data_IF_673349695915
#
_entry.id   IF_673349695915
#
_cell.length_a   1.000
_cell.length_b   1.000
_cell.length_c   1.000
_cell.angle_alpha   90.00
_cell.angle_beta   90.00
_cell.angle_gamma   90.00
#
_symmetry.space_group_name_H-M   'P 1'
#
loop_
_entity.id
_entity.type
_entity.pdbx_description
1 polymer ?
2 polymer ?
#
loop_
_entity_poly.entity_id
_entity_poly.type
_entity_poly.pdbx_seq_one_letter_code
_entity_poly.pdbx_strand_id
2 'polyribonucleotide' 'GAAGAA' ?
#
# COMPACT_ATOMS: atom_id res chain seq x y z
N UNK A 1 25.67 6.07 -9.29
CA UNK A 1 25.04 6.48 -8.01
C UNK A 1 24.70 5.30 -7.13
N UNK A 2 24.06 5.55 -5.99
CA UNK A 2 23.67 4.52 -5.01
C UNK A 2 22.58 3.56 -5.54
N UNK A 3 22.69 2.27 -5.23
CA UNK A 3 21.77 1.21 -5.71
C UNK A 3 21.94 -0.07 -4.88
N UNK A 4 20.84 -0.80 -4.62
CA UNK A 4 20.86 -2.08 -3.90
C UNK A 4 19.57 -2.89 -4.01
N UNK A 5 19.69 -4.21 -4.03
CA UNK A 5 18.57 -5.17 -4.08
C UNK A 5 17.62 -4.98 -2.88
N UNK A 6 16.32 -4.78 -3.16
CA UNK A 6 15.24 -4.52 -2.17
C UNK A 6 15.34 -3.14 -1.45
N UNK A 7 16.45 -2.40 -1.64
CA UNK A 7 16.60 -1.00 -1.22
C UNK A 7 16.09 -0.02 -2.26
N UNK A 8 16.26 -0.36 -3.55
CA UNK A 8 15.64 0.35 -4.68
C UNK A 8 14.12 0.16 -4.66
N UNK A 9 13.36 1.24 -4.93
CA UNK A 9 11.89 1.30 -4.76
C UNK A 9 11.12 1.78 -6.01
N UNK A 10 11.76 1.74 -7.18
CA UNK A 10 11.19 2.09 -8.49
C UNK A 10 11.28 0.91 -9.49
N UNK A 11 11.09 -0.28 -8.93
CA UNK A 11 11.31 -1.61 -9.52
C UNK A 11 10.91 -2.75 -8.54
N UNK A 12 9.62 -2.81 -8.12
CA UNK A 12 9.12 -3.79 -7.15
C UNK A 12 8.91 -5.18 -7.78
N UNK A 13 8.52 -6.15 -6.95
CA UNK A 13 8.21 -7.54 -7.35
C UNK A 13 7.14 -8.17 -6.41
N UNK A 14 6.32 -9.13 -6.88
CA UNK A 14 5.14 -9.65 -6.19
C UNK A 14 5.29 -9.97 -4.70
N UNK A 15 4.30 -9.53 -3.93
CA UNK A 15 4.21 -9.66 -2.47
C UNK A 15 2.73 -9.53 -2.03
N UNK A 16 2.31 -10.31 -1.03
CA UNK A 16 1.00 -10.19 -0.36
C UNK A 16 0.77 -8.79 0.22
N UNK A 17 1.83 -8.11 0.65
CA UNK A 17 1.80 -6.71 1.09
C UNK A 17 1.94 -5.76 -0.11
N UNK A 18 1.04 -4.76 -0.18
CA UNK A 18 1.04 -3.67 -1.15
C UNK A 18 1.20 -2.33 -0.44
N UNK A 19 1.91 -1.39 -1.07
CA UNK A 19 1.99 0.02 -0.71
C UNK A 19 1.06 0.85 -1.59
N UNK A 20 0.49 1.90 -1.01
CA UNK A 20 -0.51 2.81 -1.62
C UNK A 20 -0.06 4.24 -1.33
N UNK A 21 0.02 5.08 -2.38
CA UNK A 21 0.66 6.40 -2.33
C UNK A 21 -0.23 7.47 -2.99
N UNK A 22 -0.20 8.70 -2.46
CA UNK A 22 -0.97 9.85 -2.99
C UNK A 22 -2.24 10.20 -2.23
N UNK A 23 -2.46 9.60 -1.06
CA UNK A 23 -3.72 9.64 -0.31
C UNK A 23 -4.07 11.04 0.25
N UNK A 24 -5.38 11.28 0.37
CA UNK A 24 -5.92 12.44 1.08
C UNK A 24 -5.82 12.26 2.60
N UNK A 25 -5.60 13.36 3.33
CA UNK A 25 -5.40 13.37 4.79
C UNK A 25 -6.64 12.90 5.59
N UNK A 26 -7.81 12.84 4.95
CA UNK A 26 -9.08 12.40 5.54
C UNK A 26 -9.42 10.92 5.29
N UNK A 27 -8.55 10.18 4.58
CA UNK A 27 -8.68 8.74 4.31
C UNK A 27 -8.40 7.95 5.60
N UNK A 28 -9.18 6.89 5.87
CA UNK A 28 -8.94 5.94 6.97
C UNK A 28 -8.52 4.57 6.44
N UNK A 29 -7.96 3.75 7.33
CA UNK A 29 -7.61 2.36 7.05
C UNK A 29 -8.85 1.54 6.65
N UNK A 30 -10.04 1.95 7.15
CA UNK A 30 -11.33 1.34 6.82
C UNK A 30 -11.76 1.64 5.39
N UNK A 31 -11.51 2.85 4.90
CA UNK A 31 -11.80 3.21 3.51
C UNK A 31 -10.91 2.42 2.55
N UNK A 32 -9.60 2.38 2.83
CA UNK A 32 -8.67 1.54 2.08
C UNK A 32 -9.10 0.08 2.11
N UNK A 33 -9.46 -0.49 3.27
CA UNK A 33 -9.93 -1.88 3.34
C UNK A 33 -11.22 -2.11 2.56
N UNK A 34 -12.20 -1.20 2.56
CA UNK A 34 -13.43 -1.38 1.76
C UNK A 34 -13.16 -1.29 0.25
N UNK A 35 -12.15 -0.51 -0.15
CA UNK A 35 -11.77 -0.29 -1.55
C UNK A 35 -10.90 -1.45 -2.10
N UNK A 36 -10.10 -2.11 -1.26
CA UNK A 36 -9.18 -3.17 -1.67
C UNK A 36 -9.71 -4.59 -1.38
N UNK A 37 -10.59 -4.80 -0.41
CA UNK A 37 -11.09 -6.16 -0.07
C UNK A 37 -12.03 -6.75 -1.13
N UNK A 38 -12.54 -5.94 -2.06
CA UNK A 38 -13.28 -6.43 -3.24
C UNK A 38 -12.39 -7.21 -4.24
N UNK A 39 -11.07 -7.13 -4.10
CA UNK A 39 -10.08 -7.88 -4.89
C UNK A 39 -9.57 -9.17 -4.21
N UNK A 40 -9.91 -9.39 -2.93
CA UNK A 40 -9.53 -10.59 -2.16
C UNK A 40 -9.33 -10.34 -0.65
N UNK A 41 -8.88 -11.36 0.10
CA UNK A 41 -8.84 -11.36 1.56
C UNK A 41 -7.67 -10.51 2.10
N UNK A 42 -7.96 -9.70 3.13
CA UNK A 42 -7.02 -8.73 3.74
C UNK A 42 -6.98 -8.93 5.25
N UNK A 43 -5.79 -9.18 5.80
CA UNK A 43 -5.56 -9.39 7.23
C UNK A 43 -5.43 -8.08 8.01
N UNK A 44 -4.90 -7.02 7.38
CA UNK A 44 -4.63 -5.73 8.01
C UNK A 44 -4.39 -4.61 6.97
N UNK A 45 -4.50 -3.35 7.42
CA UNK A 45 -4.28 -2.12 6.65
C UNK A 45 -3.72 -1.05 7.61
N UNK A 46 -2.72 -0.30 7.17
CA UNK A 46 -2.01 0.67 8.01
C UNK A 46 -1.60 1.91 7.21
N UNK A 47 -2.09 3.09 7.62
CA UNK A 47 -1.68 4.39 7.07
C UNK A 47 -0.43 4.87 7.82
N UNK A 48 0.46 5.58 7.14
CA UNK A 48 1.74 6.06 7.69
C UNK A 48 1.55 7.53 8.13
N UNK A 49 1.93 7.84 9.37
CA UNK A 49 1.65 9.12 10.04
C UNK A 49 2.92 9.87 10.51
N UNK A 50 2.81 11.19 10.62
CA UNK A 50 3.85 12.08 11.17
C UNK A 50 4.01 11.92 12.69
N UNK A 51 5.25 11.96 13.18
CA UNK A 51 5.58 11.69 14.58
C UNK A 51 5.27 12.87 15.53
N UNK A 52 5.19 14.11 15.02
CA UNK A 52 5.00 15.31 15.84
C UNK A 52 3.57 15.86 15.79
N UNK A 53 2.85 15.63 14.68
CA UNK A 53 1.51 16.18 14.42
C UNK A 53 0.42 15.12 14.20
N UNK A 54 0.80 13.84 14.01
CA UNK A 54 -0.11 12.69 13.84
C UNK A 54 -1.03 12.77 12.60
N UNK A 55 -0.72 13.67 11.65
CA UNK A 55 -1.34 13.75 10.33
C UNK A 55 -0.83 12.63 9.42
N UNK A 56 -1.61 12.21 8.44
CA UNK A 56 -1.14 11.28 7.41
C UNK A 56 0.03 11.88 6.61
N UNK A 57 1.00 11.04 6.24
CA UNK A 57 2.13 11.41 5.37
C UNK A 57 1.78 11.30 3.87
N UNK A 58 0.55 10.87 3.53
CA UNK A 58 0.08 10.69 2.14
C UNK A 58 0.26 9.27 1.60
N UNK A 59 0.67 8.31 2.44
CA UNK A 59 0.88 6.92 2.05
C UNK A 59 0.51 5.90 3.14
N UNK A 60 0.31 4.67 2.71
CA UNK A 60 -0.27 3.56 3.46
C UNK A 60 0.10 2.22 2.83
N UNK A 61 -0.24 1.13 3.53
CA UNK A 61 0.04 -0.23 3.12
C UNK A 61 -1.14 -1.16 3.46
N UNK A 62 -1.31 -2.19 2.65
CA UNK A 62 -2.46 -3.12 2.63
C UNK A 62 -1.93 -4.55 2.57
N UNK A 63 -2.26 -5.36 3.57
CA UNK A 63 -1.70 -6.71 3.76
C UNK A 63 -2.73 -7.80 3.39
N UNK A 64 -2.64 -8.35 2.17
CA UNK A 64 -3.49 -9.47 1.73
C UNK A 64 -3.05 -10.80 2.37
N UNK A 65 -3.95 -11.78 2.36
CA UNK A 65 -3.66 -13.17 2.77
C UNK A 65 -3.19 -14.06 1.60
N UNK A 66 -2.96 -13.48 0.41
CA UNK A 66 -2.56 -14.18 -0.82
C UNK A 66 -1.89 -13.23 -1.82
N UNK A 67 -0.77 -13.67 -2.42
CA UNK A 67 -0.01 -12.88 -3.40
C UNK A 67 -0.75 -12.70 -4.73
N UNK A 68 -1.62 -13.63 -5.13
CA UNK A 68 -2.34 -13.52 -6.41
C UNK A 68 -3.53 -12.55 -6.37
N UNK A 69 -4.11 -12.34 -5.18
CA UNK A 69 -5.12 -11.29 -4.93
C UNK A 69 -4.47 -9.90 -4.76
N UNK A 70 -3.23 -9.86 -4.26
CA UNK A 70 -2.41 -8.65 -4.25
C UNK A 70 -1.97 -8.26 -5.68
N UNK A 71 -1.62 -9.23 -6.53
CA UNK A 71 -1.32 -9.01 -7.97
C UNK A 71 -2.54 -8.45 -8.73
N UNK A 72 -3.76 -8.86 -8.35
CA UNK A 72 -5.00 -8.29 -8.88
C UNK A 72 -5.13 -6.83 -8.44
N UNK A 73 -5.23 -6.57 -7.12
CA UNK A 73 -5.45 -5.22 -6.57
C UNK A 73 -4.40 -4.20 -7.01
N UNK A 74 -3.13 -4.60 -7.13
CA UNK A 74 -2.03 -3.73 -7.56
C UNK A 74 -2.23 -3.20 -8.99
N UNK A 75 -2.83 -3.97 -9.88
CA UNK A 75 -3.15 -3.55 -11.25
C UNK A 75 -4.51 -2.84 -11.35
N UNK A 76 -5.43 -3.11 -10.42
CA UNK A 76 -6.78 -2.52 -10.38
C UNK A 76 -6.79 -1.08 -9.85
N UNK A 77 -6.10 -0.82 -8.74
CA UNK A 77 -6.17 0.45 -8.01
C UNK A 77 -5.06 1.46 -8.36
N UNK A 78 -4.02 1.06 -9.10
CA UNK A 78 -2.99 1.99 -9.57
C UNK A 78 -3.56 2.99 -10.60
N UNK A 79 -3.65 4.26 -10.22
CA UNK A 79 -4.25 5.36 -10.99
C UNK A 79 -5.75 5.58 -10.75
N UNK A 80 -6.37 4.88 -9.78
CA UNK A 80 -7.75 5.18 -9.37
C UNK A 80 -7.81 6.46 -8.51
N UNK A 81 -9.02 6.98 -8.27
CA UNK A 81 -9.26 8.17 -7.46
C UNK A 81 -9.95 7.81 -6.14
N UNK A 82 -9.49 8.43 -5.05
CA UNK A 82 -9.95 8.21 -3.67
C UNK A 82 -9.95 9.53 -2.92
N UNK A 83 -11.15 9.98 -2.49
CA UNK A 83 -11.40 11.24 -1.77
C UNK A 83 -10.94 12.50 -2.54
N UNK A 84 -10.88 12.42 -3.88
CA UNK A 84 -10.47 13.52 -4.77
C UNK A 84 -8.98 13.56 -5.11
N UNK A 85 -8.18 12.59 -4.63
CA UNK A 85 -6.77 12.40 -4.99
C UNK A 85 -6.59 11.13 -5.83
N UNK A 86 -5.74 11.17 -6.86
CA UNK A 86 -5.31 9.96 -7.56
C UNK A 86 -4.34 9.18 -6.65
N UNK A 87 -4.46 7.86 -6.60
CA UNK A 87 -3.54 6.99 -5.85
C UNK A 87 -2.72 6.14 -6.82
N UNK A 88 -1.49 5.78 -6.44
CA UNK A 88 -0.64 4.81 -7.13
C UNK A 88 -0.35 3.64 -6.18
N UNK A 89 -0.08 2.45 -6.73
CA UNK A 89 -0.03 1.18 -5.99
C UNK A 89 1.07 0.27 -6.54
N UNK A 90 1.83 -0.35 -5.64
CA UNK A 90 2.95 -1.27 -5.93
C UNK A 90 3.14 -2.32 -4.82
N UNK A 91 3.85 -3.41 -5.11
CA UNK A 91 4.18 -4.45 -4.13
C UNK A 91 5.20 -3.95 -3.09
N UNK A 92 5.06 -4.37 -1.83
CA UNK A 92 6.01 -3.99 -0.76
C UNK A 92 7.40 -4.60 -0.96
N UNK A 93 8.46 -3.76 -0.96
CA UNK A 93 9.87 -4.21 -1.05
C UNK A 93 10.45 -4.64 0.31
N UNK A 94 9.79 -4.19 1.39
CA UNK A 94 10.08 -4.33 2.82
C UNK A 94 8.77 -4.16 3.57
N UNK A 95 8.66 -4.71 4.79
CA UNK A 95 7.42 -4.68 5.60
C UNK A 95 7.64 -4.88 7.10
N UNK A 96 6.67 -4.44 7.92
CA UNK A 96 6.70 -4.57 9.39
C UNK A 96 6.52 -6.02 9.92
N UNK A 97 5.62 -6.86 9.35
CA UNK A 97 5.53 -8.29 9.64
C UNK A 97 6.82 -9.06 9.34
N UNK A 98 7.06 -10.13 10.10
CA UNK A 98 8.22 -11.02 9.98
C UNK A 98 7.97 -12.40 10.64
N UNK A 99 8.55 -13.46 10.07
CA UNK A 99 8.36 -14.87 10.45
C UNK A 99 9.66 -15.68 10.26
#
# INVERSE_FOLDING_TARGET
>A
GSSGSSGNRANPDPNCCLGVFGLSLYTTERDLREVFSKYGPIADVSIVYDQQSRRSRGFAFVYFENVDDAKEAKERANGMELDGRRIRVDFSITKRPHT
#
